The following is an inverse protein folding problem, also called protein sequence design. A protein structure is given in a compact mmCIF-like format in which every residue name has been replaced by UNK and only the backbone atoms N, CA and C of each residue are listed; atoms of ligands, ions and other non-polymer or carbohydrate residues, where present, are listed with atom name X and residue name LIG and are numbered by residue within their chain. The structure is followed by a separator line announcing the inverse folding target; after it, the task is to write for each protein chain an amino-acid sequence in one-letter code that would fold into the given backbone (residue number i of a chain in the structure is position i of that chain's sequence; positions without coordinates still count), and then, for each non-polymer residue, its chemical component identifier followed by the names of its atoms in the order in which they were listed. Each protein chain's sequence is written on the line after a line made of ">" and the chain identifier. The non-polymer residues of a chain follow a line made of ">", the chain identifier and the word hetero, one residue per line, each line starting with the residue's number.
data_IF_159338314714
#
_entry.id   IF_159338314714
#
_cell.length_a   1.000
_cell.length_b   1.000
_cell.length_c   1.000
_cell.angle_alpha   90.00
_cell.angle_beta   90.00
_cell.angle_gamma   90.00
#
_symmetry.space_group_name_H-M   'P 1'
#
loop_
_entity.id
_entity.type
_entity.pdbx_description
1 polymer ?
#
# COMPACT_ATOMS: atom_id res chain seq x y z
N UNK A 1 -2.12 14.46 23.07
CA UNK A 1 -0.50 14.57 22.19
C UNK A 1 0.09 13.47 21.28
N UNK A 2 -0.15 14.07 20.16
CA UNK A 2 0.12 12.60 18.81
C UNK A 2 0.98 12.12 19.63
N UNK A 3 0.83 10.77 18.85
CA UNK A 3 1.39 9.32 19.18
C UNK A 3 2.69 9.87 18.40
N UNK A 4 4.01 9.46 19.33
CA UNK A 4 5.40 8.94 18.54
C UNK A 4 5.23 8.44 16.70
N UNK A 5 6.12 9.05 16.17
CA UNK A 5 5.52 8.37 14.81
C UNK A 5 5.90 6.91 14.42
N UNK A 6 6.94 6.67 15.35
CA UNK A 6 7.51 4.81 15.82
C UNK A 6 6.62 4.18 17.08
N UNK A 7 5.04 4.17 17.32
CA UNK A 7 4.85 3.72 17.61
C UNK A 7 4.55 2.28 17.60
N UNK A 8 4.09 1.47 18.58
CA UNK A 8 4.10 0.20 18.80
C UNK A 8 3.20 -0.61 18.03
N UNK A 9 2.04 0.23 17.40
CA UNK A 9 1.34 -0.06 16.38
C UNK A 9 1.75 -0.51 15.19
N UNK A 10 2.42 0.84 14.45
CA UNK A 10 3.47 1.16 13.70
C UNK A 10 4.20 0.23 13.11
N UNK A 11 4.92 -0.20 14.10
CA UNK A 11 5.95 -1.29 14.44
C UNK A 11 5.34 -2.67 13.93
N UNK A 12 4.83 -3.22 14.88
CA UNK A 12 3.86 -4.23 14.84
C UNK A 12 3.43 -4.41 12.85
N UNK A 13 2.60 -3.88 12.65
CA UNK A 13 2.05 -3.99 11.19
C UNK A 13 3.55 -3.65 10.23
N UNK A 14 4.54 -3.22 10.40
CA UNK A 14 5.83 -3.14 9.54
C UNK A 14 6.10 -4.33 9.89
N UNK A 15 6.30 -5.32 10.88
CA UNK A 15 6.95 -6.61 10.88
C UNK A 15 5.99 -7.47 10.34
N UNK A 16 4.61 -7.43 10.08
CA UNK A 16 3.67 -8.06 10.02
C UNK A 16 3.65 -8.18 8.13
N UNK A 17 4.50 -7.73 7.48
CA UNK A 17 4.82 -7.90 6.06
C UNK A 17 5.53 -9.03 5.71
N UNK A 18 5.85 -9.81 6.80
CA UNK A 18 6.35 -10.99 6.71
C UNK A 18 5.02 -12.14 6.45
N UNK A 19 4.06 -11.81 6.94
CA UNK A 19 2.49 -12.87 6.39
C UNK A 19 2.43 -12.61 5.35
N UNK A 20 2.95 -11.91 4.11
CA UNK A 20 2.50 -11.80 3.01
C UNK A 20 4.20 -11.76 2.11
N UNK A 21 4.31 -13.50 1.89
CA UNK A 21 5.70 -14.02 1.14
C UNK A 21 5.38 -13.67 -0.32
N UNK A 22 6.24 -13.47 -1.11
CA UNK A 22 6.40 -13.42 -2.90
C UNK A 22 5.61 -14.32 -3.55
N UNK A 23 4.81 -14.32 -4.35
CA UNK A 23 4.04 -15.41 -5.02
C UNK A 23 4.66 -15.24 -6.65
N UNK A 24 5.63 -15.81 -6.96
CA UNK A 24 6.06 -15.91 -8.21
C UNK A 24 5.03 -16.44 -9.55
N UNK A 25 3.63 -17.05 -8.53
CA UNK A 25 2.60 -17.31 -9.59
C UNK A 25 1.45 -16.86 -9.67
N UNK A 26 2.01 -15.39 -9.21
CA UNK A 26 0.40 -14.65 -9.07
C UNK A 26 0.70 -13.94 -10.70
N UNK A 27 -0.83 -13.91 -11.15
CA UNK A 27 -1.20 -13.41 -12.07
C UNK A 27 -1.07 -11.97 -13.15
N UNK A 28 -0.57 -11.38 -11.76
CA UNK A 28 0.20 -10.10 -11.61
C UNK A 28 1.17 -9.71 -10.89
N UNK A 29 1.79 -8.75 -11.64
CA UNK A 29 3.26 -8.17 -11.15
C UNK A 29 3.45 -6.79 -11.26
N UNK A 30 3.80 -5.77 -10.22
CA UNK A 30 4.66 -5.31 -10.69
C UNK A 30 5.77 -4.37 -9.25
N UNK A 31 6.75 -3.14 -9.74
CA UNK A 31 7.63 -2.86 -9.03
C UNK A 31 7.41 -1.68 -9.48
N UNK A 32 7.33 -0.94 -7.89
CA UNK A 32 7.53 0.37 -7.31
C UNK A 32 8.58 0.80 -6.79
N UNK A 33 9.23 2.19 -6.78
CA UNK A 33 10.20 3.05 -6.16
C UNK A 33 9.49 4.59 -5.21
N UNK A 34 9.69 4.65 -4.52
CA UNK A 34 9.71 5.94 -3.67
C UNK A 34 11.08 6.68 -4.24
N UNK A 35 11.26 8.16 -5.16
CA UNK A 35 12.50 8.36 -5.18
C UNK A 35 12.89 9.11 -4.31
N UNK A 36 12.88 9.78 -3.13
CA UNK A 36 12.89 10.42 -2.00
C UNK A 36 13.43 9.54 -0.96
N UNK A 37 13.29 8.90 -0.80
CA UNK A 37 13.94 7.55 0.67
C UNK A 37 14.61 6.75 -0.19
N UNK A 38 14.11 6.11 -1.73
CA UNK A 38 14.99 4.71 -2.00
C UNK A 38 14.11 3.74 -1.78
N UNK A 39 13.08 3.42 -0.85
CA UNK A 39 11.80 2.45 -1.20
C UNK A 39 11.55 1.61 -1.61
N UNK A 40 11.25 0.70 -2.27
CA UNK A 40 11.01 -0.27 -3.24
C UNK A 40 10.15 -1.25 -2.95
N UNK A 41 9.53 -1.66 -4.16
CA UNK A 41 8.52 -2.73 -3.38
C UNK A 41 8.03 -3.84 -5.10
N UNK A 42 8.10 -5.25 -4.57
CA UNK A 42 7.74 -6.10 -5.81
C UNK A 42 6.09 -6.56 -5.23
N UNK A 43 5.59 -6.11 -5.88
CA UNK A 43 4.04 -6.65 -5.48
C UNK A 43 3.65 -7.69 -6.53
N UNK A 44 3.00 -8.87 -5.62
CA UNK A 44 2.11 -10.03 -6.97
C UNK A 44 0.93 -9.63 -6.27
N UNK A 45 -0.01 -9.72 -7.40
CA UNK A 45 -1.47 -10.10 -7.01
C UNK A 45 -2.08 -11.07 -7.94
N UNK A 46 -3.05 -11.74 -7.21
CA UNK A 46 -4.22 -12.59 -8.50
C UNK A 46 -5.21 -11.75 -8.29
N UNK A 47 -5.98 -12.00 -8.85
CA UNK A 47 -7.35 -11.46 -9.10
C UNK A 47 -9.01 -13.22 -9.23
N UNK A 48 -9.77 -12.79 -9.29
CA UNK A 48 -10.57 -13.84 -9.60
C UNK A 48 -11.07 -12.94 -11.01
N UNK A 49 -12.03 -13.81 -11.47
CA UNK A 49 -12.61 -13.34 -13.00
C UNK A 49 -13.75 -11.92 -13.33
N UNK A 50 -13.88 -11.29 -11.88
CA UNK A 50 -14.46 -10.08 -11.56
C UNK A 50 -13.18 -9.20 -11.82
N UNK A 51 -12.36 -9.44 -11.58
CA UNK A 51 -10.95 -8.41 -11.40
C UNK A 51 -10.57 -8.23 -10.39
N UNK A 52 -11.62 -8.50 -9.27
CA UNK A 52 -11.12 -8.33 -7.71
C UNK A 52 -9.83 -9.00 -7.27
N UNK A 53 -9.00 -8.71 -6.34
CA UNK A 53 -8.16 -9.35 -5.72
C UNK A 53 -8.56 -10.13 -4.73
N UNK A 54 -7.51 -11.63 -5.03
CA UNK A 54 -7.85 -12.34 -4.38
C UNK A 54 -6.93 -12.95 -3.72
N UNK A 55 -5.80 -12.74 -4.18
CA UNK A 55 -4.21 -12.81 -3.18
C UNK A 55 -3.06 -11.98 -3.42
N UNK A 56 -2.21 -11.48 -2.72
CA UNK A 56 -1.59 -10.46 -2.64
C UNK A 56 -0.16 -11.34 -2.00
N UNK A 57 0.94 -11.46 -2.96
CA UNK A 57 2.54 -11.48 -1.93
C UNK A 57 3.09 -10.19 -2.98
N UNK A 58 4.25 -10.19 -1.47
CA UNK A 58 5.27 -8.74 -1.72
C UNK A 58 6.62 -9.53 -0.89
N UNK A 59 7.44 -8.67 -2.20
CA UNK A 59 8.75 -8.28 -1.28
C UNK A 59 8.50 -7.06 -0.95
N UNK A 60 9.23 -6.35 -0.25
CA UNK A 60 8.70 -4.68 0.30
C UNK A 60 10.96 -4.34 0.89
N UNK A 61 10.84 -3.30 0.50
CA UNK A 61 12.08 -2.81 0.98
C UNK A 61 11.99 -1.30 1.51
N UNK A 62 11.56 -1.07 2.63
CA UNK A 62 10.62 0.51 3.15
C UNK A 62 11.38 0.49 4.20
N UNK A 63 11.15 1.77 4.66
CA UNK A 63 11.04 2.38 6.31
C UNK A 63 9.79 1.55 7.04
N UNK A 64 9.81 1.74 8.43
CA UNK A 64 8.75 0.99 8.95
C UNK A 64 7.27 1.45 8.24
N UNK A 65 7.15 2.00 8.20
CA UNK A 65 5.67 3.54 7.86
C UNK A 65 5.31 2.63 6.60
N UNK A 66 6.37 2.42 5.32
CA UNK A 66 6.23 2.10 4.24
C UNK A 66 5.62 0.20 4.20
N UNK A 67 6.63 -0.45 5.21
CA UNK A 67 6.32 -1.73 5.28
C UNK A 67 4.81 -1.79 6.54
N UNK A 68 4.50 -1.09 6.94
CA UNK A 68 2.92 -0.81 7.53
C UNK A 68 1.88 -0.06 6.74
N UNK A 69 2.27 0.43 5.69
CA UNK A 69 1.35 0.73 4.71
C UNK A 69 0.77 -0.73 3.83
N UNK A 70 2.27 -1.07 3.51
CA UNK A 70 2.33 -2.56 2.60
C UNK A 70 1.59 -3.85 3.04
N UNK A 71 1.65 -3.72 4.47
CA UNK A 71 0.84 -4.61 5.03
C UNK A 71 -0.84 -4.35 5.05
N UNK A 72 -1.06 -2.96 5.48
CA UNK A 72 -2.62 -3.06 5.51
C UNK A 72 -3.12 -2.87 3.87
N UNK A 73 -2.37 -2.62 2.84
CA UNK A 73 -2.58 -2.92 1.41
C UNK A 73 -2.79 -4.46 1.17
N UNK A 74 -2.32 -5.25 1.92
CA UNK A 74 -2.24 -6.57 1.48
C UNK A 74 -3.46 -7.12 2.42
N UNK A 75 -3.63 -6.83 3.97
CA UNK A 75 -4.83 -7.04 4.56
C UNK A 75 -6.35 -7.09 4.14
N UNK A 76 -6.48 -5.73 3.18
CA UNK A 76 -7.72 -5.42 3.02
C UNK A 76 -7.77 -5.03 1.56
N UNK A 77 -6.81 -5.44 0.48
CA UNK A 77 -7.03 -5.74 -0.91
C UNK A 77 -7.97 -6.68 -1.44
N UNK A 78 -7.73 -8.44 -0.83
CA UNK A 78 -8.84 -9.18 -1.25
C UNK A 78 -10.13 -8.97 -1.00
N UNK A 79 -10.95 -8.89 -2.31
CA UNK A 79 -11.91 -8.56 -2.79
C UNK A 79 -12.67 -6.97 -3.21
N UNK A 80 -11.30 -6.56 -2.88
CA UNK A 80 -11.24 -5.08 -4.08
C UNK A 80 -10.81 -5.22 -5.27
N UNK A 81 -11.57 -4.07 -6.07
CA UNK A 81 -11.14 -3.83 -7.72
C UNK A 81 -9.69 -2.62 -7.75
N UNK A 82 -9.54 -2.41 -8.66
CA UNK A 82 -8.70 -1.22 -9.09
C UNK A 82 -9.18 -0.14 -8.75
N UNK A 83 -10.32 0.43 -9.02
CA UNK A 83 -11.33 1.48 -9.21
C UNK A 83 -11.19 2.05 -7.73
N UNK A 84 -11.48 0.95 -6.46
CA UNK A 84 -11.25 1.05 -5.03
C UNK A 84 -10.22 1.55 -4.69
N UNK A 85 -9.21 0.56 -5.28
CA UNK A 85 -7.44 1.31 -4.79
C UNK A 85 -7.38 2.14 -5.42
N UNK A 86 -7.50 2.45 -6.61
CA UNK A 86 -7.06 4.21 -6.75
C UNK A 86 -8.02 5.03 -5.67
N UNK A 87 -9.02 4.97 -5.73
CA UNK A 87 -9.71 5.95 -4.86
C UNK A 87 -9.00 6.35 -3.87
N UNK A 88 -8.69 4.95 -2.95
CA UNK A 88 -8.27 5.21 -1.65
C UNK A 88 -6.73 5.83 -1.41
N UNK A 89 -6.04 5.24 -2.82
CA UNK A 89 -4.90 6.00 -3.13
C UNK A 89 -4.85 7.50 -3.24
N UNK A 90 -6.01 8.22 -3.95
CA UNK A 90 -6.04 9.37 -4.11
C UNK A 90 -6.60 10.38 -2.92
N UNK A 91 -7.26 9.69 -1.96
CA UNK A 91 -7.90 9.89 -0.71
C UNK A 91 -6.81 9.97 0.25
N UNK A 92 -5.82 9.06 0.58
CA UNK A 92 -4.37 9.26 1.08
C UNK A 92 -3.76 10.34 0.65
N UNK A 93 -3.64 10.30 -0.34
CA UNK A 93 -2.77 11.47 -1.03
C UNK A 93 -3.57 13.17 -0.78
N UNK A 94 -5.14 13.68 -1.27
CA UNK A 94 -5.37 14.39 -0.85
C UNK A 94 -5.56 14.46 0.58
N UNK A 95 -5.87 13.64 1.60
CA UNK A 95 -5.41 13.83 3.35
C UNK A 95 -3.94 14.67 3.79
N UNK A 96 -3.07 14.04 3.16
CA UNK A 96 -1.79 14.00 3.02
C UNK A 96 -1.17 15.71 2.92
N UNK A 97 -2.14 15.98 1.65
CA UNK A 97 -2.28 17.51 0.81
C UNK A 97 -3.08 18.26 1.51
N UNK A 98 -4.16 18.16 2.38
CA UNK A 98 -4.64 18.44 3.03
C UNK A 98 -5.92 19.00 3.10
N UNK A 99 -6.12 18.38 1.69
CA UNK A 99 -7.44 18.88 0.50
C UNK A 99 -8.66 17.74 0.73
N UNK A 100 -8.13 16.31 1.93
CA UNK A 100 -9.16 15.42 2.17
C UNK A 100 -9.19 15.38 3.63
N UNK A 101 -10.09 14.09 3.90
CA UNK A 101 -10.54 13.21 5.33
C UNK A 101 -9.60 12.17 5.55
N UNK A 102 -9.44 11.63 6.51
CA UNK A 102 -8.99 10.31 6.57
C UNK A 102 -9.35 9.50 5.45
N UNK A 103 -8.60 8.29 4.68
CA UNK A 103 -9.27 7.72 3.75
C UNK A 103 -9.85 6.49 4.28
N UNK A 104 -11.48 6.18 3.57
CA UNK A 104 -11.90 4.78 4.54
C UNK A 104 -11.03 3.22 3.78
N UNK A 105 -9.89 3.68 4.46
CA UNK A 105 -9.23 1.94 4.59
C UNK A 105 -8.80 1.42 6.01
N UNK A 106 -9.58 0.62 6.37
CA UNK A 106 -8.96 0.08 7.43
C UNK A 106 -7.34 -0.07 8.32
N UNK A 107 -7.92 0.47 9.32
CA UNK A 107 -6.43 0.48 9.91
C UNK A 107 -5.46 1.80 9.77
N UNK A 108 -5.85 2.71 8.70
CA UNK A 108 -4.96 3.80 7.94
C UNK A 108 -4.75 4.52 9.34
N UNK A 109 -5.98 4.72 9.95
CA UNK A 109 -5.90 6.17 11.20
C UNK A 109 -4.15 5.47 12.13
N UNK A 110 -3.93 4.25 12.46
CA UNK A 110 -3.04 4.01 12.85
C UNK A 110 -1.55 4.83 12.34
N UNK A 111 -1.79 5.28 10.99
CA UNK A 111 -0.42 5.76 10.26
C UNK A 111 -0.80 7.54 10.51
N UNK A 112 -1.79 8.14 11.24
CA UNK A 112 -1.96 9.19 11.87
C UNK A 112 -0.38 10.21 11.56
N UNK A 113 -0.10 9.79 12.52
CA UNK A 113 1.18 10.65 13.27
C UNK A 113 2.34 11.09 11.86
N UNK A 114 2.37 10.02 10.87
CA UNK A 114 2.95 10.40 9.21
C UNK A 114 2.98 11.25 8.66
N UNK A 115 1.13 12.17 8.78
CA UNK A 115 0.59 13.76 8.38
C UNK A 115 1.89 14.66 8.33
N UNK A 116 2.35 14.74 9.57
CA UNK A 116 3.45 15.83 8.97
C UNK A 116 4.87 15.57 9.05
N UNK A 117 4.90 14.22 8.31
CA UNK A 117 6.44 13.98 8.06
C UNK A 117 6.63 13.93 6.56
N UNK A 118 6.29 14.59 5.50
CA UNK A 118 6.34 15.16 4.39
C UNK A 118 6.97 14.10 3.65
N UNK A 119 8.45 13.79 3.93
CA UNK A 119 9.55 13.45 3.36
C UNK A 119 8.87 11.52 3.10
N UNK A 120 8.06 11.17 4.44
CA UNK A 120 7.52 9.96 4.21
C UNK A 120 6.51 9.15 3.92
N UNK A 121 5.38 10.56 3.39
CA UNK A 121 3.96 10.14 2.85
C UNK A 121 4.51 9.44 1.02
N UNK A 122 5.53 9.45 0.18
CA UNK A 122 6.23 8.91 -0.80
C UNK A 122 5.89 7.24 -0.46
N UNK A 123 6.85 6.91 0.71
CA UNK A 123 6.88 5.44 0.99
C UNK A 123 5.55 4.90 1.40
N UNK A 124 4.69 5.80 1.79
CA UNK A 124 2.72 5.33 2.59
C UNK A 124 2.43 5.12 1.43
N UNK A 125 2.67 5.61 0.32
CA UNK A 125 1.40 5.33 -0.86
C UNK A 125 1.99 4.48 -2.13
N UNK A 126 3.52 3.99 -1.96
CA UNK A 126 4.08 3.20 -2.70
C UNK A 126 3.59 1.78 -2.93
N UNK A 127 2.85 1.30 -2.09
CA UNK A 127 1.97 -0.17 -2.12
C UNK A 127 1.09 0.08 -2.83
N UNK A 128 0.18 1.35 -2.82
CA UNK A 128 -1.05 1.28 -3.41
C UNK A 128 -0.63 1.28 -4.90
N UNK A 129 0.17 2.88 -5.04
CA UNK A 129 1.00 2.77 -6.58
C UNK A 129 1.83 1.93 -7.17
N UNK A 130 2.13 0.30 -6.55
CA UNK A 130 2.65 -0.41 -7.14
C UNK A 130 1.08 -1.53 -7.58
N UNK A 131 0.00 -1.58 -6.71
CA UNK A 131 -1.35 -2.49 -6.47
C UNK A 131 -1.81 -1.59 -8.10
N UNK A 132 -2.04 -0.53 -8.58
CA UNK A 132 -2.75 -0.38 -9.29
C UNK A 132 -2.22 -0.18 -10.40
N UNK A 133 -0.69 -0.10 -10.61
CA UNK A 133 0.09 -0.40 -11.55
C UNK A 133 0.20 -1.92 -12.50
N UNK A 134 -0.03 -2.85 -10.93
CA UNK A 134 -0.08 -4.26 -11.56
C UNK A 134 -1.38 -4.70 -12.10
N UNK A 135 -2.39 -4.08 -11.48
CA UNK A 135 -3.51 -3.95 -12.33
C UNK A 135 -3.95 -3.17 -13.52
N UNK A 136 -3.49 -2.54 -13.79
CA UNK A 136 -3.55 -1.59 -14.82
C UNK A 136 -2.34 -2.12 -15.80
N UNK A 137 -1.55 -3.11 -15.52
CA UNK A 137 -0.81 -3.25 -16.72
C UNK A 137 -1.18 -4.75 -17.36
N UNK A 138 -2.46 -5.18 -16.98
CA UNK A 138 -3.16 -6.22 -17.50
C UNK A 138 -4.45 -5.57 -18.48
N UNK A 139 -5.13 -4.41 -18.12
CA UNK A 139 -5.77 -4.37 -18.94
C UNK A 139 -5.75 -3.56 -19.84
N UNK A 140 -4.29 -3.11 -20.52
CA UNK A 140 -3.94 -2.82 -21.75
C UNK A 140 -3.17 -3.72 -22.45
N UNK A 141 -3.13 -5.01 -22.00
CA UNK A 141 -3.11 -6.32 -22.68
C UNK A 141 -3.88 -7.18 -23.03
N UNK A 142 -5.30 -7.11 -22.13
CA UNK A 142 -6.45 -7.90 -22.64
C UNK A 142 -6.85 -7.01 -23.59
#
# INVERSE_FOLDING_TARGET
>A
MSAPLYNRDILALAVATAEYLPNPAARHHASARAPLCGSRILLDLDTGDDGRVTGVGMHVEACALGQASATLLARHAPGRGIAEIRAVRDAIAGWFAGTGTLPDWPGFDLLAPARDYPARHGAILLPFDAAIAALEEQAARA
#
